data_IF_464629592389
#
_entry.id   IF_464629592389
#
_cell.length_a   1.000
_cell.length_b   1.000
_cell.length_c   1.000
_cell.angle_alpha   90.00
_cell.angle_beta   90.00
_cell.angle_gamma   90.00
#
_symmetry.space_group_name_H-M   'P 1'
#
loop_
_entity.id
_entity.type
_entity.pdbx_description
1 polymer ?
#
# COMPACT_ATOMS: atom_id res chain seq x y z
N UNK A 1 -10.16 -31.07 39.43
CA UNK A 1 -11.09 -31.76 40.13
C UNK A 1 -11.37 -30.57 41.44
N UNK A 2 -9.99 -29.47 41.50
CA UNK A 2 -9.87 -28.38 42.30
C UNK A 2 -10.49 -27.03 41.79
N UNK A 3 -10.92 -26.94 40.54
CA UNK A 3 -11.41 -25.53 39.65
C UNK A 3 -12.43 -25.05 40.94
N UNK A 4 -13.06 -25.40 41.42
CA UNK A 4 -14.28 -24.89 42.17
C UNK A 4 -13.81 -23.97 43.54
N UNK A 5 -12.84 -24.88 43.69
CA UNK A 5 -12.20 -24.31 45.05
C UNK A 5 -11.30 -22.80 44.87
N UNK A 6 -10.57 -22.71 43.75
CA UNK A 6 -9.61 -21.71 43.32
C UNK A 6 -11.04 -20.59 42.83
N UNK A 7 -11.70 -20.92 42.54
CA UNK A 7 -13.01 -19.97 41.75
C UNK A 7 -13.78 -19.14 42.70
N UNK A 8 -14.15 -19.81 44.33
CA UNK A 8 -14.39 -19.16 45.26
C UNK A 8 -13.98 -18.72 45.77
N UNK A 9 -12.37 -18.66 45.99
CA UNK A 9 -11.30 -17.69 46.98
C UNK A 9 -11.05 -16.52 46.26
N UNK A 10 -11.37 -16.59 45.40
CA UNK A 10 -10.39 -15.68 43.77
C UNK A 10 -10.97 -14.94 42.74
N UNK A 11 -12.76 -15.37 42.84
CA UNK A 11 -13.44 -15.03 40.96
C UNK A 11 -13.53 -15.83 40.39
N UNK A 12 -14.57 -15.57 39.33
CA UNK A 12 -14.38 -16.63 38.09
C UNK A 12 -13.21 -15.96 36.99
N UNK A 13 -12.30 -17.31 36.96
CA UNK A 13 -11.22 -16.76 35.94
C UNK A 13 -11.79 -15.99 34.95
N UNK A 14 -11.36 -15.14 34.28
CA UNK A 14 -11.71 -14.16 33.29
C UNK A 14 -10.83 -15.33 31.67
N UNK A 15 -11.47 -15.76 30.60
CA UNK A 15 -10.95 -16.68 29.73
C UNK A 15 -10.92 -15.13 28.21
N UNK A 16 -10.16 -15.35 27.38
CA UNK A 16 -10.00 -14.75 26.02
C UNK A 16 -11.42 -14.18 25.47
N UNK A 17 -12.23 -15.67 25.33
CA UNK A 17 -13.67 -15.72 25.08
C UNK A 17 -14.34 -14.64 25.82
N UNK A 18 -14.34 -14.67 27.15
CA UNK A 18 -15.18 -13.81 27.76
C UNK A 18 -14.54 -12.06 27.79
N UNK A 19 -13.11 -12.16 27.18
CA UNK A 19 -12.85 -10.63 26.36
C UNK A 19 -13.86 -10.23 24.74
N UNK A 20 -13.67 -11.26 24.31
CA UNK A 20 -14.14 -11.16 22.50
C UNK A 20 -16.16 -10.90 23.00
N UNK A 21 -16.54 -11.98 23.61
CA UNK A 21 -17.27 -11.73 24.13
C UNK A 21 -17.87 -10.02 24.63
N UNK A 22 -17.57 -10.05 25.31
CA UNK A 22 -17.94 -8.05 25.95
C UNK A 22 -17.24 -7.06 24.59
N UNK A 23 -16.16 -7.30 23.63
CA UNK A 23 -16.12 -7.00 22.74
C UNK A 23 -16.79 -6.80 21.81
N UNK A 24 -17.85 -7.67 21.27
CA UNK A 24 -18.76 -7.53 20.69
C UNK A 24 -19.94 -7.66 21.34
N UNK A 25 -20.46 -7.43 22.34
CA UNK A 25 -21.34 -7.23 22.77
C UNK A 25 -22.32 -5.43 22.55
N UNK A 26 -23.37 -5.39 22.66
CA UNK A 26 -24.01 -4.50 22.70
C UNK A 26 -23.27 -2.98 23.47
N UNK A 27 -22.67 -1.98 22.88
CA UNK A 27 -22.66 -0.98 23.57
C UNK A 27 -24.00 0.41 23.62
N UNK A 28 -23.95 0.57 24.48
CA UNK A 28 -24.68 1.90 24.52
C UNK A 28 -24.02 3.24 24.73
N UNK A 29 -24.69 3.94 23.49
CA UNK A 29 -23.99 5.29 23.36
C UNK A 29 -24.77 6.39 23.70
N UNK A 30 -24.46 6.93 24.99
CA UNK A 30 -25.22 8.22 25.76
C UNK A 30 -24.55 8.96 26.11
N UNK A 31 -24.77 10.06 26.49
CA UNK A 31 -23.96 11.04 27.54
C UNK A 31 -22.99 11.61 26.67
N UNK A 32 -21.40 11.98 26.48
CA UNK A 32 -20.65 12.36 25.68
C UNK A 32 -20.47 11.71 24.48
N UNK A 33 -20.83 10.32 24.85
CA UNK A 33 -20.52 9.51 23.42
C UNK A 33 -21.94 9.26 22.74
N UNK A 34 -22.93 10.08 22.95
CA UNK A 34 -23.64 9.98 21.62
C UNK A 34 -23.86 10.73 20.37
N UNK A 35 -24.07 9.58 19.38
CA UNK A 35 -24.63 9.50 18.18
C UNK A 35 -25.18 10.34 17.35
N UNK A 36 -24.55 10.76 16.57
CA UNK A 36 -25.10 12.27 15.34
C UNK A 36 -25.80 11.24 14.16
N UNK A 37 -27.11 11.33 14.43
CA UNK A 37 -28.10 10.58 13.36
C UNK A 37 -28.14 11.61 12.73
N UNK A 38 -27.94 10.95 11.32
CA UNK A 38 -28.61 11.86 9.96
C UNK A 38 -29.53 12.04 10.01
N UNK A 39 -30.49 11.04 10.38
CA UNK A 39 -31.75 11.58 9.94
C UNK A 39 -32.42 12.51 10.37
N UNK A 40 -32.05 12.40 11.78
CA UNK A 40 -32.35 13.57 13.09
C UNK A 40 -31.78 15.01 12.82
N UNK A 41 -31.07 14.82 12.67
CA UNK A 41 -29.76 16.03 12.43
C UNK A 41 -29.15 16.40 13.70
N UNK A 42 -28.77 15.40 14.82
CA UNK A 42 -28.75 15.73 16.49
C UNK A 42 -28.41 14.62 16.62
N UNK A 43 -28.05 14.67 18.11
CA UNK A 43 -27.47 13.89 18.71
C UNK A 43 -28.66 12.96 19.42
N UNK A 44 -28.20 11.92 19.16
CA UNK A 44 -28.98 10.73 20.21
C UNK A 44 -28.41 9.70 20.48
N UNK A 45 -29.55 9.03 22.03
CA UNK A 45 -28.80 7.50 22.54
C UNK A 45 -28.59 6.83 21.80
N UNK A 46 -27.88 5.80 21.36
CA UNK A 46 -28.16 4.66 20.18
C UNK A 46 -26.83 3.09 20.88
N UNK A 47 -27.39 2.67 20.04
CA UNK A 47 -27.03 1.25 20.26
C UNK A 47 -25.83 0.73 19.31
N UNK A 48 -24.43 0.22 19.99
CA UNK A 48 -23.64 0.09 18.47
C UNK A 48 -23.39 -1.70 19.00
N UNK A 49 -23.48 -2.15 18.08
CA UNK A 49 -22.95 -3.61 17.89
C UNK A 49 -21.91 -3.51 16.87
N UNK A 50 -20.76 -4.48 16.79
CA UNK A 50 -19.34 -4.69 16.01
C UNK A 50 -19.69 -6.39 15.57
N UNK A 51 -19.36 -6.62 14.30
CA UNK A 51 -19.20 -7.98 14.01
C UNK A 51 -18.06 -8.33 13.34
N UNK A 52 -17.68 -9.32 13.15
CA UNK A 52 -16.37 -9.64 11.94
C UNK A 52 -17.17 -9.87 10.49
N UNK A 53 -16.26 -9.28 9.78
CA UNK A 53 -16.99 -9.39 7.92
C UNK A 53 -16.54 -10.00 7.29
N UNK A 54 -15.14 -10.06 7.77
CA UNK A 54 -13.68 -11.04 7.55
C UNK A 54 -12.86 -11.38 8.38
N UNK A 55 -12.13 -12.68 8.09
CA UNK A 55 -11.45 -13.11 9.49
C UNK A 55 -9.82 -13.39 8.56
N UNK A 56 -9.28 -12.32 9.11
CA UNK A 56 -7.58 -12.43 8.93
C UNK A 56 -6.92 -14.25 8.70
N UNK A 57 -5.65 -14.38 8.07
CA UNK A 57 -4.94 -15.28 8.20
C UNK A 57 -4.12 -15.37 9.58
N UNK A 58 -3.38 -14.52 9.82
CA UNK A 58 -2.92 -14.08 11.51
C UNK A 58 -3.79 -12.67 12.17
N UNK A 59 -4.55 -13.26 13.20
CA UNK A 59 -5.46 -12.40 14.35
C UNK A 59 -4.44 -12.16 14.98
N UNK A 60 -4.24 -10.81 15.34
CA UNK A 60 -3.37 -9.97 16.40
C UNK A 60 -4.97 -9.90 17.35
N UNK A 61 -5.05 -9.92 18.85
CA UNK A 61 -5.43 -9.50 19.42
C UNK A 61 -4.82 -8.93 20.24
N UNK A 62 -5.29 -7.48 20.94
CA UNK A 62 -4.44 -6.69 21.91
C UNK A 62 -5.69 -6.66 23.19
N UNK A 63 -5.58 -7.19 24.35
CA UNK A 63 -5.90 -6.82 25.92
C UNK A 63 -5.30 -5.40 26.18
N UNK A 64 -6.69 -4.80 26.39
CA UNK A 64 -6.18 -3.53 26.38
C UNK A 64 -5.92 -3.03 28.06
N UNK A 65 -5.16 -3.27 28.18
CA UNK A 65 -4.52 -3.37 29.79
C UNK A 65 -4.33 -2.15 30.88
N UNK A 66 -3.55 -1.19 30.07
CA UNK A 66 -3.27 0.46 29.98
C UNK A 66 -4.54 1.26 30.44
N UNK A 67 -5.03 1.81 31.19
CA UNK A 67 -5.76 3.22 31.47
C UNK A 67 -5.04 4.46 31.27
N UNK A 68 -4.71 5.15 31.10
CA UNK A 68 -4.75 6.84 30.70
C UNK A 68 -5.84 7.66 31.57
N UNK A 69 -5.89 8.26 32.59
CA UNK A 69 -6.40 9.25 32.91
C UNK A 69 -5.99 10.21 33.41
N UNK A 70 -6.05 11.58 33.10
CA UNK A 70 -5.87 13.04 33.13
C UNK A 70 -4.45 13.47 34.69
N UNK A 71 -4.78 12.30 35.29
CA UNK A 71 -3.66 12.54 36.54
C UNK A 71 -3.12 11.21 37.18
N UNK A 72 -3.19 10.05 35.82
CA UNK A 72 -2.60 8.74 36.65
C UNK A 72 -2.96 7.88 35.41
N UNK A 73 -2.09 7.15 35.23
CA UNK A 73 -2.28 5.76 34.69
C UNK A 73 -2.22 4.44 35.48
N UNK A 74 -2.87 3.54 35.20
CA UNK A 74 -3.11 2.34 35.45
C UNK A 74 -3.03 0.96 34.57
N UNK A 75 -2.70 -0.24 35.05
CA UNK A 75 -2.35 -1.32 34.46
C UNK A 75 -3.61 -2.24 35.29
N UNK A 76 -4.39 -3.14 34.45
CA UNK A 76 -5.13 -4.15 34.71
C UNK A 76 -3.91 -5.31 34.70
N UNK A 77 -3.70 -6.10 35.74
CA UNK A 77 -2.77 -7.08 35.53
C UNK A 77 -3.66 -8.58 36.20
N UNK A 78 -4.94 -8.21 35.84
CA UNK A 78 -6.34 -9.69 35.56
C UNK A 78 -5.65 -10.86 34.98
N UNK A 79 -5.25 -11.95 35.39
CA UNK A 79 -5.32 -13.14 34.64
C UNK A 79 -6.28 -13.27 33.58
N UNK A 80 -5.61 -13.48 32.42
CA UNK A 80 -6.70 -13.58 31.51
C UNK A 80 -6.45 -14.75 30.50
N UNK A 81 -7.01 -15.91 30.71
CA UNK A 81 -6.86 -17.49 30.23
C UNK A 81 -7.09 -17.57 28.79
N UNK A 82 -6.16 -17.69 28.07
CA UNK A 82 -6.18 -18.14 26.41
C UNK A 82 -5.92 -19.58 26.05
N UNK A 83 -6.51 -19.89 24.73
CA UNK A 83 -6.31 -20.93 24.68
C UNK A 83 -4.85 -21.14 23.74
N UNK A 84 -3.47 -21.89 23.65
CA UNK A 84 -3.02 -22.29 22.90
C UNK A 84 -3.79 -22.80 21.32
N UNK A 85 -4.49 -23.73 21.13
CA UNK A 85 -5.04 -24.05 20.36
C UNK A 85 -6.62 -24.17 20.34
N UNK A 86 -7.42 -24.16 19.04
CA UNK A 86 -8.69 -24.45 18.74
C UNK A 86 -9.31 -23.17 19.21
N UNK A 87 -8.82 -21.95 19.46
CA UNK A 87 -9.74 -20.38 19.30
C UNK A 87 -10.90 -19.96 18.28
N UNK A 88 -12.33 -20.23 18.79
CA UNK A 88 -13.63 -20.21 17.64
C UNK A 88 -13.83 -19.04 17.80
N UNK A 89 -13.41 -18.00 16.68
CA UNK A 89 -13.93 -17.09 16.34
C UNK A 89 -15.51 -16.86 15.48
N UNK A 90 -16.46 -18.57 15.20
CA UNK A 90 -17.30 -18.29 14.84
C UNK A 90 -18.60 -17.41 15.01
N UNK A 91 -18.58 -17.07 16.89
CA UNK A 91 -19.86 -16.78 17.30
C UNK A 91 -19.74 -15.28 17.01
N UNK A 92 -18.59 -14.37 16.72
CA UNK A 92 -18.48 -13.31 16.41
C UNK A 92 -18.67 -12.73 14.92
N UNK A 93 -18.68 -13.63 14.21
CA UNK A 93 -19.32 -13.50 12.43
C UNK A 93 -20.69 -12.54 12.15
N UNK A 94 -19.98 -11.74 11.18
CA UNK A 94 -21.48 -11.16 10.57
C UNK A 94 -22.28 -12.28 9.64
N UNK A 95 -23.73 -12.17 9.45
CA UNK A 95 -24.07 -13.28 8.49
C UNK A 95 -23.15 -12.53 6.82
N UNK A 96 -22.59 -11.88 6.59
CA UNK A 96 -22.20 -11.62 5.28
C UNK A 96 -20.61 -12.19 5.40
N UNK A 97 -20.02 -12.59 6.77
CA UNK A 97 -18.86 -13.17 6.59
C UNK A 97 -19.07 -14.74 5.27
N UNK A 98 -18.08 -14.24 4.38
CA UNK A 98 -17.48 -15.33 3.75
C UNK A 98 -17.36 -16.83 4.57
N UNK A 99 -17.64 -18.16 4.24
CA UNK A 99 -17.79 -19.16 4.70
C UNK A 99 -16.08 -19.57 4.75
N UNK A 100 -15.67 -20.24 5.52
CA UNK A 100 -14.38 -20.34 5.87
C UNK A 100 -13.73 -20.90 6.77
N UNK A 101 -12.34 -20.84 7.20
CA UNK A 101 -11.75 -21.33 8.46
C UNK A 101 -11.74 -20.35 9.79
N UNK A 102 -12.39 -20.32 10.57
CA UNK A 102 -12.56 -19.85 11.89
C UNK A 102 -12.06 -20.04 12.98
N UNK A 103 -11.14 -21.38 13.41
CA UNK A 103 -10.46 -21.36 14.14
C UNK A 103 -8.94 -21.48 13.89
N UNK A 104 -8.36 -20.71 15.12
CA UNK A 104 -7.18 -20.30 14.91
C UNK A 104 -6.22 -21.01 16.41
N UNK A 105 -5.11 -21.05 16.10
CA UNK A 105 -4.22 -21.43 16.98
C UNK A 105 -2.84 -20.53 17.13
N UNK A 106 -2.49 -20.54 18.68
CA UNK A 106 -1.64 -19.34 19.05
C UNK A 106 0.26 -19.88 18.77
N UNK A 107 0.30 -18.61 18.07
CA UNK A 107 2.06 -18.34 17.13
C UNK A 107 2.76 -17.73 17.94
N UNK A 108 2.64 -16.67 18.62
CA UNK A 108 3.19 -15.90 19.19
C UNK A 108 2.49 -15.10 20.10
N UNK A 109 2.81 -14.84 21.40
CA UNK A 109 2.48 -13.54 22.47
C UNK A 109 3.56 -12.51 22.77
N UNK A 110 2.73 -11.31 23.21
CA UNK A 110 3.73 -10.53 24.04
C UNK A 110 3.27 -10.06 25.42
N UNK A 111 4.49 -10.70 26.22
CA UNK A 111 4.07 -10.13 27.36
C UNK A 111 4.75 -8.66 27.82
N UNK A 112 3.81 -8.00 29.17
CA UNK A 112 4.39 -6.87 29.31
C UNK A 112 4.42 -7.30 31.20
N UNK A 113 5.53 -7.09 32.04
CA UNK A 113 5.80 -7.31 33.28
C UNK A 113 5.53 -5.66 33.85
N UNK A 114 5.10 -5.40 34.74
CA UNK A 114 5.58 -4.30 35.56
C UNK A 114 3.95 -3.23 35.46
N UNK A 115 4.50 -1.95 35.78
CA UNK A 115 3.19 -1.09 35.72
C UNK A 115 3.15 -0.40 34.72
N UNK A 116 2.26 1.15 34.18
CA UNK A 116 2.01 1.73 33.30
C UNK A 116 2.99 2.92 33.12
N UNK A 117 3.48 3.15 34.07
CA UNK A 117 4.56 4.30 33.67
C UNK A 117 6.23 3.79 34.09
N UNK A 118 6.64 2.01 34.10
CA UNK A 118 7.67 1.22 34.05
C UNK A 118 7.15 0.03 33.93
N UNK A 119 8.31 -0.86 32.53
CA UNK A 119 7.97 -2.49 32.77
C UNK A 119 9.19 -2.56 31.39
N UNK A 120 8.77 -3.76 31.67
CA UNK A 120 9.34 -4.98 30.41
C UNK A 120 8.67 -5.57 29.43
N UNK A 121 9.23 -5.57 28.51
CA UNK A 121 8.42 -6.63 27.67
C UNK A 121 9.51 -7.99 26.91
N UNK A 122 8.70 -8.59 26.83
CA UNK A 122 8.78 -10.23 26.50
C UNK A 122 8.37 -10.56 25.35
N UNK A 123 8.91 -11.37 24.37
CA UNK A 123 8.30 -12.44 23.45
C UNK A 123 8.35 -13.69 23.69
N UNK A 124 7.11 -14.45 23.44
CA UNK A 124 7.18 -16.05 23.13
C UNK A 124 6.81 -15.82 21.48
N UNK A 125 7.21 -17.04 20.99
CA UNK A 125 7.43 -17.66 19.93
C UNK A 125 7.31 -19.16 19.59
N UNK A 126 6.07 -19.73 19.20
CA UNK A 126 6.51 -20.99 18.36
C UNK A 126 7.28 -21.18 17.51
N UNK A 127 8.38 -21.92 17.23
CA UNK A 127 9.23 -21.95 16.02
C UNK A 127 8.54 -23.14 15.63
N UNK A 128 8.52 -22.95 14.11
CA UNK A 128 7.95 -23.51 13.20
C UNK A 128 8.64 -25.14 12.43
N UNK A 129 10.07 -24.79 13.01
CA UNK A 129 10.96 -26.20 12.58
C UNK A 129 10.98 -27.03 13.70
N UNK A 130 10.92 -26.93 14.74
CA UNK A 130 10.70 -27.93 15.87
C UNK A 130 9.93 -28.08 16.51
N UNK A 131 8.65 -27.27 16.69
CA UNK A 131 7.16 -27.38 17.13
C UNK A 131 8.08 -27.38 18.82
N UNK A 132 8.38 -26.34 19.13
CA UNK A 132 9.18 -25.64 20.20
C UNK A 132 8.96 -24.43 20.21
N UNK A 133 8.79 -24.10 21.88
CA UNK A 133 8.25 -22.43 22.39
C UNK A 133 9.33 -21.96 22.98
N UNK A 134 9.62 -20.55 22.31
CA UNK A 134 10.37 -20.05 22.79
C UNK A 134 10.57 -18.75 23.31
N UNK A 135 11.03 -18.36 24.54
CA UNK A 135 11.47 -16.63 25.45
C UNK A 135 12.30 -16.04 24.45
N UNK A 136 12.14 -14.55 24.21
CA UNK A 136 12.73 -13.91 23.66
C UNK A 136 12.98 -12.38 24.40
N UNK A 137 13.94 -12.76 25.70
CA UNK A 137 13.53 -11.56 26.55
C UNK A 137 15.27 -11.00 26.55
N UNK A 138 15.16 -9.61 25.67
CA UNK A 138 16.21 -9.04 25.20
C UNK A 138 17.27 -9.56 24.10
N UNK A 139 18.46 -10.20 24.50
CA UNK A 139 19.51 -10.78 23.76
C UNK A 139 19.67 -12.23 24.44
N UNK A 140 18.65 -12.28 25.47
CA UNK A 140 18.12 -14.26 25.49
C UNK A 140 17.24 -14.65 24.94
N UNK A 141 17.75 -15.93 24.50
CA UNK A 141 16.55 -16.58 24.06
C UNK A 141 16.41 -18.03 24.40
N UNK A 142 15.27 -18.70 24.99
CA UNK A 142 15.35 -19.89 25.89
C UNK A 142 14.12 -20.16 25.83
N UNK A 143 14.27 -21.98 25.81
CA UNK A 143 13.29 -22.79 25.23
C UNK A 143 12.27 -22.75 26.60
N UNK A 144 11.17 -22.77 26.56
CA UNK A 144 10.01 -22.90 27.31
C UNK A 144 9.31 -23.36 27.23
N UNK A 145 8.31 -24.60 28.06
CA UNK A 145 7.12 -25.50 27.98
C UNK A 145 5.91 -24.82 27.63
N UNK A 146 5.32 -25.12 26.76
CA UNK A 146 3.39 -24.61 26.56
C UNK A 146 3.04 -24.02 28.58
N UNK A 147 3.02 -24.56 29.18
CA UNK A 147 2.24 -24.21 30.40
C UNK A 147 2.79 -22.86 30.81
N UNK A 148 3.79 -22.39 30.61
CA UNK A 148 5.17 -21.59 30.91
C UNK A 148 4.42 -20.37 29.78
N UNK A 149 4.00 -20.56 28.68
CA UNK A 149 3.38 -20.03 27.59
C UNK A 149 2.01 -19.56 28.61
N UNK A 150 1.11 -20.18 28.76
CA UNK A 150 -0.13 -19.94 29.07
C UNK A 150 -0.34 -19.83 30.14
N UNK A 151 0.78 -19.04 31.29
CA UNK A 151 0.59 -18.47 32.67
C UNK A 151 1.34 -17.56 32.30
N UNK A 152 1.37 -16.46 31.39
CA UNK A 152 2.04 -15.01 30.76
C UNK A 152 1.10 -13.83 31.27
N UNK A 153 1.57 -12.81 31.65
CA UNK A 153 1.21 -11.64 31.64
C UNK A 153 0.79 -11.61 30.25
N UNK A 154 0.09 -11.91 29.38
CA UNK A 154 -0.30 -11.51 27.66
C UNK A 154 -0.73 -10.08 27.90
N UNK A 155 -0.02 -9.30 26.77
CA UNK A 155 -0.58 -7.94 26.59
C UNK A 155 -1.34 -7.81 24.91
N UNK A 156 -0.40 -8.69 24.16
CA UNK A 156 -0.72 -8.83 22.81
C UNK A 156 -0.57 -10.40 22.44
N UNK A 157 -1.95 -11.12 21.64
CA UNK A 157 -1.55 -12.21 21.56
C UNK A 157 -1.78 -12.54 19.43
N UNK A 158 -0.99 -13.22 19.10
CA UNK A 158 -0.98 -13.84 17.85
C UNK A 158 -1.07 -14.92 17.42
N UNK A 159 -2.54 -15.06 16.63
CA UNK A 159 -3.25 -16.34 16.45
C UNK A 159 -3.15 -16.49 15.44
N UNK A 160 -2.93 -17.84 14.26
CA UNK A 160 -2.90 -18.36 12.85
C UNK A 160 -3.82 -19.36 12.73
N UNK A 161 -4.78 -19.02 11.64
CA UNK A 161 -5.75 -19.76 11.43
C UNK A 161 -5.18 -21.44 10.99
N UNK A 162 -6.30 -22.46 11.41
CA UNK A 162 -5.78 -23.39 11.24
C UNK A 162 -7.14 -24.83 10.43
N UNK A 163 -6.38 -25.70 9.87
CA UNK A 163 -7.12 -25.94 8.31
C UNK A 163 -6.78 -27.75 8.31
N UNK A 164 -7.32 -28.62 9.01
CA UNK A 164 -6.41 -30.10 8.70
C UNK A 164 -6.71 -29.99 7.29
N UNK A 165 -7.21 -29.74 6.84
CA UNK A 165 -7.66 -30.10 4.84
C UNK A 165 -6.29 -29.44 4.13
N UNK A 166 -6.00 -28.08 4.59
CA UNK A 166 -4.52 -27.49 4.26
C UNK A 166 -3.37 -28.60 4.45
N UNK A 167 -4.12 -29.08 5.82
CA UNK A 167 -2.62 -30.05 6.00
C UNK A 167 -2.64 -31.30 5.31
N UNK A 168 -3.51 -31.94 5.05
CA UNK A 168 -3.46 -33.04 4.11
C UNK A 168 -3.75 -32.86 2.34
N UNK A 169 -3.76 -31.42 2.27
CA UNK A 169 -3.12 -30.85 0.93
C UNK A 169 -1.95 -30.60 0.63
N UNK A 170 -0.96 -30.20 1.78
CA UNK A 170 0.34 -30.05 1.80
C UNK A 170 1.22 -31.29 1.52
N UNK A 171 0.89 -32.25 2.45
CA UNK A 171 1.10 -34.01 2.46
C UNK A 171 0.95 -34.17 1.23
N UNK A 172 0.23 -34.34 0.53
CA UNK A 172 -0.02 -34.77 -0.90
C UNK A 172 0.46 -34.08 -1.71
N UNK A 173 1.19 -32.61 -1.69
CA UNK A 173 2.06 -32.27 -2.40
C UNK A 173 3.18 -32.74 -2.29
N UNK A 174 3.43 -32.51 -1.55
CA UNK A 174 4.74 -32.89 -0.93
C UNK A 174 5.01 -34.97 -1.02
N UNK A 175 3.72 -35.56 -1.43
CA UNK A 175 4.25 -37.18 -2.01
C UNK A 175 4.28 -36.71 -3.29
N UNK A 176 3.78 -35.98 -4.36
CA UNK A 176 3.48 -35.78 -5.79
C UNK A 176 5.00 -35.40 -6.26
N UNK A 177 5.24 -34.59 -5.48
CA UNK A 177 6.82 -33.82 -5.94
C UNK A 177 7.58 -35.11 -5.52
N UNK A 178 7.56 -35.57 -5.06
CA UNK A 178 8.81 -36.83 -4.13
C UNK A 178 8.41 -37.89 -5.47
N UNK A 179 7.30 -38.29 -5.69
CA UNK A 179 7.02 -39.61 -6.98
C UNK A 179 7.35 -38.44 -8.22
N UNK A 180 6.96 -37.19 -8.65
CA UNK A 180 7.66 -36.76 -9.87
C UNK A 180 9.13 -36.50 -9.61
N UNK A 181 9.82 -37.18 -9.05
CA UNK A 181 11.19 -36.85 -8.84
C UNK A 181 12.18 -38.24 -9.90
N UNK A 182 11.12 -38.80 -9.57
CA UNK A 182 11.41 -40.53 -10.44
C UNK A 182 10.57 -40.54 -11.77
N UNK A 183 10.06 -39.47 -11.78
CA UNK A 183 9.20 -39.57 -13.30
C UNK A 183 10.02 -38.15 -14.10
N UNK A 184 10.31 -38.54 -15.94
CA UNK A 184 11.06 -37.42 -16.93
C UNK A 184 9.27 -36.61 -16.75
N UNK A 185 9.11 -35.44 -16.42
CA UNK A 185 7.75 -35.16 -17.37
C UNK A 185 8.29 -34.08 -18.33
N UNK A 186 7.49 -34.32 -19.28
CA UNK A 186 7.93 -33.23 -20.58
C UNK A 186 7.76 -31.71 -20.03
N UNK A 187 6.83 -31.33 -19.07
CA UNK A 187 6.43 -29.53 -18.96
C UNK A 187 7.03 -29.43 -17.27
N UNK A 188 7.99 -28.57 -17.54
CA UNK A 188 8.11 -28.03 -16.05
C UNK A 188 7.00 -26.20 -15.69
N UNK A 189 6.56 -25.93 -14.69
CA UNK A 189 5.59 -25.13 -14.00
C UNK A 189 6.34 -23.93 -13.20
N UNK A 190 5.99 -22.86 -13.77
CA UNK A 190 6.43 -22.09 -13.10
C UNK A 190 5.57 -21.34 -12.34
N UNK A 191 5.83 -21.12 -10.94
CA UNK A 191 4.79 -21.06 -9.75
C UNK A 191 5.57 -19.99 -9.06
N UNK A 192 5.07 -18.73 -8.72
CA UNK A 192 5.63 -17.53 -7.48
C UNK A 192 5.76 -18.23 -6.11
N UNK A 193 6.90 -17.77 -5.91
CA UNK A 193 7.57 -18.23 -4.48
C UNK A 193 6.44 -17.48 -3.45
N UNK A 194 5.92 -16.44 -3.98
CA UNK A 194 5.11 -15.57 -2.85
C UNK A 194 3.88 -16.37 -2.47
N UNK A 195 3.04 -16.96 -3.48
CA UNK A 195 1.95 -17.36 -3.67
C UNK A 195 2.51 -19.28 -2.94
N UNK A 196 4.15 -19.76 -3.25
CA UNK A 196 3.96 -20.87 -2.14
C UNK A 196 4.35 -20.81 -1.01
N UNK A 197 4.75 -19.27 -0.14
CA UNK A 197 4.90 -19.10 0.60
C UNK A 197 3.64 -19.62 1.94
N UNK A 198 2.76 -18.28 0.87
CA UNK A 198 1.39 -18.03 1.26
C UNK A 198 0.79 -19.78 1.21
N UNK A 199 1.24 -21.04 0.14
CA UNK A 199 0.35 -22.24 0.50
C UNK A 199 0.89 -22.70 1.86
N UNK A 200 2.20 -22.83 1.86
CA UNK A 200 2.73 -23.37 3.01
C UNK A 200 2.72 -22.82 4.23
N UNK A 201 2.26 -21.68 4.43
CA UNK A 201 1.72 -20.78 5.81
C UNK A 201 0.46 -20.29 5.90
N UNK A 202 -0.43 -20.15 4.79
CA UNK A 202 -2.14 -19.56 4.97
C UNK A 202 -2.83 -20.89 5.01
N UNK A 203 -3.97 -20.63 6.09
CA UNK A 203 -5.47 -21.58 5.99
C UNK A 203 -6.42 -21.33 4.94
N UNK A 204 -6.03 -20.20 3.90
CA UNK A 204 -6.60 -20.21 2.81
C UNK A 204 -5.29 -19.02 2.01
N UNK A 205 -4.83 -20.49 0.99
CA UNK A 205 -3.35 -19.27 0.56
C UNK A 205 -4.06 -18.12 -0.58
N UNK A 206 -5.06 -18.54 -1.11
CA UNK A 206 -6.14 -18.20 -2.29
C UNK A 206 -5.68 -18.78 -3.76
N UNK A 207 -6.12 -18.36 -4.83
CA UNK A 207 -5.60 -18.59 -6.25
C UNK A 207 -4.16 -18.63 -6.44
N UNK A 208 -3.70 -19.56 -7.12
CA UNK A 208 -2.22 -19.24 -7.70
C UNK A 208 -1.89 -18.23 -8.70
N UNK A 209 -1.30 -16.90 -8.09
CA UNK A 209 -1.16 -16.08 -8.88
C UNK A 209 0.65 -15.94 -8.96
N UNK A 210 1.00 -15.70 -10.44
CA UNK A 210 1.97 -15.40 -11.31
C UNK A 210 2.66 -14.14 -11.22
N UNK A 211 1.65 -13.01 -11.17
CA UNK A 211 1.39 -11.59 -11.59
C UNK A 211 2.55 -11.01 -10.58
N UNK A 212 3.07 -11.84 -9.61
CA UNK A 212 4.70 -11.28 -9.47
C UNK A 212 6.04 -11.20 -10.00
N UNK A 213 6.22 -12.36 -10.80
CA UNK A 213 7.36 -12.35 -12.05
C UNK A 213 6.89 -12.32 -13.52
N UNK A 214 5.46 -12.11 -14.20
CA UNK A 214 4.69 -12.34 -15.15
C UNK A 214 4.06 -10.73 -15.10
N UNK A 215 4.24 -10.18 -16.28
CA UNK A 215 3.52 -8.76 -16.88
C UNK A 215 2.19 -9.42 -17.05
N UNK A 216 1.27 -8.23 -17.59
CA UNK A 216 -0.31 -9.00 -18.06
C UNK A 216 0.20 -9.29 -19.84
N UNK A 217 0.90 -9.23 -20.50
CA UNK A 217 1.91 -9.44 -21.40
C UNK A 217 1.63 -10.97 -21.64
N UNK A 218 1.85 -11.58 -20.29
CA UNK A 218 2.05 -13.14 -20.10
C UNK A 218 4.15 -13.51 -20.17
N UNK A 219 4.66 -12.74 -20.51
CA UNK A 219 6.19 -12.55 -20.14
C UNK A 219 6.63 -11.90 -18.87
N UNK A 220 7.85 -12.21 -18.69
CA UNK A 220 8.65 -11.59 -17.73
C UNK A 220 8.87 -10.06 -17.89
N UNK A 221 8.63 -9.07 -17.27
CA UNK A 221 9.19 -8.04 -16.81
C UNK A 221 10.42 -7.98 -17.20
N UNK A 222 11.31 -6.85 -18.15
CA UNK A 222 12.35 -6.84 -18.37
C UNK A 222 13.40 -6.20 -16.83
N UNK A 223 12.73 -5.70 -16.33
CA UNK A 223 13.25 -5.53 -14.54
C UNK A 223 13.21 -6.20 -14.03
N UNK A 224 13.19 -7.36 -14.13
CA UNK A 224 12.81 -8.81 -13.08
C UNK A 224 13.50 -9.78 -13.89
N UNK A 225 13.62 -10.02 -15.52
CA UNK A 225 14.02 -10.90 -16.07
C UNK A 225 15.28 -11.51 -15.00
N UNK A 226 16.50 -10.54 -14.61
CA UNK A 226 17.96 -10.74 -14.20
C UNK A 226 17.70 -11.30 -12.89
N UNK A 227 16.52 -11.47 -12.62
CA UNK A 227 16.78 -12.18 -10.89
C UNK A 227 15.07 -12.80 -11.05
N UNK A 228 14.50 -13.73 -12.17
CA UNK A 228 12.93 -13.93 -11.86
C UNK A 228 13.07 -15.95 -11.62
N UNK A 229 14.23 -16.25 -11.87
CA UNK A 229 14.53 -17.53 -11.09
C UNK A 229 14.58 -17.63 -9.57
N UNK A 230 14.70 -16.07 -8.68
CA UNK A 230 14.09 -15.71 -7.48
C UNK A 230 13.12 -15.84 -6.73
N UNK A 231 12.07 -15.44 -7.98
CA UNK A 231 10.56 -15.25 -7.75
C UNK A 231 9.89 -16.84 -8.06
N UNK A 232 10.44 -17.45 -8.78
CA UNK A 232 9.57 -18.42 -8.97
C UNK A 232 10.26 -20.09 -8.22
N UNK A 233 9.16 -20.81 -8.16
CA UNK A 233 9.39 -21.92 -8.01
C UNK A 233 9.28 -23.18 -9.02
N UNK A 234 9.65 -24.42 -9.42
CA UNK A 234 9.74 -25.16 -10.64
C UNK A 234 8.46 -26.63 -9.99
N UNK A 235 7.53 -26.16 -10.66
CA UNK A 235 6.71 -27.68 -10.45
C UNK A 235 6.78 -28.79 -11.58
N UNK A 236 6.59 -29.95 -11.37
CA UNK A 236 5.95 -30.73 -12.58
C UNK A 236 4.87 -30.71 -12.52
N UNK A 237 4.34 -31.29 -13.81
CA UNK A 237 2.58 -31.30 -14.35
C UNK A 237 1.76 -31.62 -13.39
N UNK A 238 2.30 -33.25 -12.74
CA UNK A 238 1.03 -33.73 -11.95
C UNK A 238 0.84 -32.86 -10.50
N UNK A 239 1.81 -32.25 -10.01
CA UNK A 239 1.93 -31.25 -9.20
C UNK A 239 1.19 -29.99 -9.61
N UNK A 240 1.41 -29.61 -10.16
CA UNK A 240 0.93 -28.38 -10.94
C UNK A 240 -0.31 -28.66 -11.12
N UNK A 241 -1.29 -29.33 -11.79
CA UNK A 241 -2.31 -29.69 -11.74
C UNK A 241 -3.13 -30.06 -10.49
N UNK A 242 -2.35 -30.56 -9.51
CA UNK A 242 -3.36 -30.88 -8.54
C UNK A 242 -3.42 -29.75 -8.03
N UNK A 243 -2.38 -28.76 -7.86
CA UNK A 243 -2.77 -27.26 -6.95
C UNK A 243 -3.55 -26.64 -7.74
N UNK A 244 -3.67 -26.46 -9.40
CA UNK A 244 -4.36 -25.71 -10.05
C UNK A 244 -6.04 -26.11 -10.03
N UNK A 245 -6.25 -27.20 -9.70
CA UNK A 245 -7.23 -28.47 -9.22
C UNK A 245 -7.86 -27.90 -8.14
N UNK A 246 -7.00 -27.59 -6.67
CA UNK A 246 -7.14 -27.54 -5.97
C UNK A 246 -7.71 -25.61 -5.59
N UNK A 247 -6.66 -25.16 -5.88
CA UNK A 247 -6.48 -23.54 -5.42
C UNK A 247 -7.12 -22.53 -6.60
N UNK A 248 -7.31 -23.12 -8.18
CA UNK A 248 -7.86 -22.81 -9.26
C UNK A 248 -6.39 -21.15 -9.32
N UNK A 249 -6.72 -20.37 -10.24
CA UNK A 249 -5.65 -19.28 -11.11
C UNK A 249 -5.05 -19.94 -11.87
N UNK A 250 -4.01 -18.45 -12.08
CA UNK A 250 -3.30 -18.50 -12.94
C UNK A 250 -2.55 -16.99 -13.19
N UNK A 251 -1.78 -16.51 -14.29
CA UNK A 251 -1.77 -17.53 -15.47
C UNK A 251 -0.66 -18.65 -15.26
N UNK A 252 -1.01 -20.04 -15.72
CA UNK A 252 0.59 -21.22 -16.06
C UNK A 252 1.13 -20.83 -16.68
N UNK A 253 2.23 -20.95 -16.47
CA UNK A 253 3.80 -20.51 -16.98
C UNK A 253 4.51 -21.55 -16.82
N UNK A 254 4.87 -22.00 -18.55
CA UNK A 254 5.40 -23.56 -18.74
C UNK A 254 7.12 -23.03 -19.35
N UNK A 255 7.01 -21.29 -19.52
CA UNK A 255 8.65 -20.73 -20.48
C UNK A 255 8.34 -19.93 -19.60
N UNK A 256 10.13 -19.26 -19.01
CA UNK A 256 10.19 -17.91 -18.85
C UNK A 256 10.56 -17.49 -20.40
N UNK A 257 10.25 -16.08 -20.80
CA UNK A 257 10.73 -15.03 -21.71
C UNK A 257 10.33 -13.52 -21.11
N UNK A 258 11.97 -12.94 -21.39
CA UNK A 258 11.11 -11.27 -21.69
C UNK A 258 10.53 -10.89 -22.54
N UNK A 259 9.50 -10.21 -21.90
CA UNK A 259 7.77 -9.74 -22.72
C UNK A 259 8.73 -8.30 -23.39
N UNK A 260 8.37 -8.63 -25.06
CA UNK A 260 8.83 -7.87 -25.80
C UNK A 260 8.37 -6.47 -25.76
N UNK A 261 7.00 -6.46 -25.45
CA UNK A 261 6.10 -5.36 -25.19
C UNK A 261 6.34 -4.62 -24.54
N UNK A 262 6.76 -4.93 -22.83
CA UNK A 262 7.17 -4.15 -21.83
C UNK A 262 9.06 -3.88 -21.96
N UNK A 263 9.66 -5.06 -22.70
CA UNK A 263 10.80 -4.40 -23.39
C UNK A 263 11.03 -3.30 -24.17
N UNK A 264 9.93 -3.20 -25.25
CA UNK A 264 9.68 -1.73 -26.32
C UNK A 264 9.12 -0.55 -25.36
N UNK A 265 8.01 -0.83 -24.46
CA UNK A 265 7.85 0.53 -23.77
C UNK A 265 8.38 0.83 -22.43
N UNK A 266 9.69 0.04 -22.08
CA UNK A 266 10.80 0.55 -21.61
C UNK A 266 11.75 1.28 -22.34
N UNK A 267 12.22 0.54 -23.39
CA UNK A 267 13.52 1.63 -24.49
C UNK A 267 12.60 2.99 -24.62
N UNK A 268 11.46 2.51 -25.21
CA UNK A 268 10.82 4.20 -25.58
C UNK A 268 10.55 4.93 -24.49
N UNK A 269 10.02 4.42 -22.95
CA UNK A 269 10.40 5.12 -21.71
C UNK A 269 11.78 5.93 -21.76
N UNK A 270 12.80 5.20 -21.90
CA UNK A 270 14.52 5.23 -22.09
C UNK A 270 14.68 6.51 -23.03
N UNK A 271 14.33 6.80 -24.16
CA UNK A 271 14.19 7.06 -24.96
C UNK A 271 13.47 8.38 -25.04
N UNK A 272 12.94 8.96 -24.44
CA UNK A 272 12.03 10.10 -23.96
C UNK A 272 12.66 10.44 -22.82
N UNK A 273 13.43 9.88 -22.00
CA UNK A 273 14.49 10.91 -20.17
C UNK A 273 15.69 11.07 -21.08
N UNK A 274 16.06 10.29 -21.99
CA UNK A 274 17.35 11.04 -22.65
C UNK A 274 16.98 11.80 -23.22
N UNK A 275 15.99 12.33 -24.17
CA UNK A 275 15.48 13.60 -25.66
C UNK A 275 15.34 14.20 -24.62
N UNK A 276 13.82 14.65 -23.42
CA UNK A 276 14.06 15.49 -22.20
C UNK A 276 15.24 15.94 -21.85
N UNK A 277 16.00 15.15 -21.18
CA UNK A 277 17.20 15.89 -20.42
C UNK A 277 17.90 16.55 -21.51
N UNK A 278 18.17 15.75 -22.74
CA UNK A 278 19.76 16.41 -23.86
C UNK A 278 18.89 17.70 -23.78
N UNK A 279 17.67 18.02 -24.25
CA UNK A 279 16.82 19.08 -25.06
C UNK A 279 16.97 20.11 -24.14
N UNK A 280 16.65 19.66 -22.57
CA UNK A 280 16.97 20.80 -21.54
C UNK A 280 18.25 21.73 -21.13
N UNK A 281 19.11 20.28 -21.44
CA UNK A 281 20.43 20.99 -21.65
C UNK A 281 21.17 21.66 -22.46
N UNK A 282 20.74 21.14 -23.98
CA UNK A 282 21.16 22.09 -25.07
C UNK A 282 20.64 23.80 -24.44
N UNK A 283 19.20 23.65 -24.39
CA UNK A 283 18.51 24.83 -23.99
C UNK A 283 19.26 26.04 -22.92
N UNK A 284 19.86 25.14 -21.81
CA UNK A 284 20.36 25.81 -21.09
C UNK A 284 21.61 25.98 -20.97
N UNK A 285 22.52 25.30 -21.50
CA UNK A 285 23.86 25.73 -22.21
C UNK A 285 24.19 27.13 -23.04
N UNK A 286 22.83 26.93 -24.02
CA UNK A 286 22.71 27.76 -24.80
C UNK A 286 22.28 29.16 -24.08
N UNK A 287 21.28 29.51 -23.18
CA UNK A 287 20.92 30.57 -22.37
C UNK A 287 22.12 31.20 -21.59
N UNK A 288 23.02 29.97 -21.06
CA UNK A 288 24.29 30.38 -19.84
C UNK A 288 25.52 31.20 -21.22
N UNK A 289 25.61 30.39 -22.54
CA UNK A 289 26.82 31.30 -23.48
C UNK A 289 26.09 32.58 -24.01
N UNK A 290 25.08 33.37 -23.53
CA UNK A 290 24.82 34.44 -24.49
C UNK A 290 25.74 35.56 -23.56
N UNK A 291 26.10 35.94 -24.96
CA UNK A 291 27.48 37.43 -24.10
C UNK A 291 26.21 38.63 -24.70
N UNK A 292 25.91 39.23 -23.61
CA UNK A 292 24.77 40.56 -23.33
C UNK A 292 23.91 40.77 -22.89
N UNK A 293 23.38 41.69 -22.53
CA UNK A 293 22.19 42.33 -21.73
C UNK A 293 20.64 41.17 -21.78
N UNK A 294 20.02 40.79 -21.03
CA UNK A 294 19.41 39.47 -20.58
C UNK A 294 17.63 40.47 -21.87
N UNK A 295 17.46 40.12 -22.67
CA UNK A 295 15.99 40.61 -23.49
C UNK A 295 14.80 39.58 -22.84
N UNK A 296 15.47 38.51 -22.11
CA UNK A 296 14.90 36.95 -22.27
C UNK A 296 13.94 36.89 -20.72
N UNK A 297 12.92 37.07 -21.43
CA UNK A 297 11.92 36.81 -20.01
C UNK A 297 12.04 35.39 -19.56
N UNK A 298 11.95 35.28 -17.88
CA UNK A 298 12.60 34.12 -16.96
C UNK A 298 11.66 33.95 -16.50
N UNK A 299 11.00 32.50 -16.10
CA UNK A 299 9.96 32.11 -15.48
C UNK A 299 10.35 31.13 -14.34
N UNK A 300 9.54 31.31 -13.46
CA UNK A 300 9.62 30.44 -11.86
C UNK A 300 9.19 29.16 -12.16
N UNK A 301 9.80 28.09 -11.75
CA UNK A 301 9.04 26.91 -11.85
C UNK A 301 9.14 26.11 -10.52
N UNK A 302 8.04 25.77 -10.17
CA UNK A 302 7.87 25.37 -8.64
C UNK A 302 8.71 23.99 -8.69
N UNK A 303 9.70 24.07 -7.63
CA UNK A 303 10.52 23.29 -7.39
C UNK A 303 10.31 21.71 -6.90
N UNK A 304 9.10 21.62 -6.47
CA UNK A 304 8.50 20.49 -6.20
C UNK A 304 8.09 20.05 -7.30
N UNK A 305 7.59 20.56 -8.40
CA UNK A 305 7.41 19.89 -9.82
C UNK A 305 8.49 19.55 -10.33
N UNK A 306 9.44 20.31 -10.54
CA UNK A 306 10.79 20.28 -10.70
C UNK A 306 11.73 18.88 -10.31
N UNK A 307 11.43 18.61 -8.95
CA UNK A 307 11.88 17.29 -8.26
C UNK A 307 11.58 16.00 -8.91
N UNK A 308 10.09 16.23 -9.47
CA UNK A 308 9.52 15.11 -9.87
C UNK A 308 9.79 14.45 -10.87
N UNK A 309 9.87 15.92 -11.97
CA UNK A 309 10.60 15.65 -13.52
C UNK A 309 12.10 15.44 -13.60
N UNK A 310 12.54 15.29 -12.39
CA UNK A 310 14.25 15.23 -12.30
C UNK A 310 14.21 13.34 -11.81
N UNK A 311 13.25 12.80 -10.81
CA UNK A 311 13.69 12.08 -10.44
C UNK A 311 12.89 11.21 -11.15
N UNK A 312 12.15 11.53 -12.11
CA UNK A 312 11.30 10.67 -13.57
C UNK A 312 12.74 10.13 -14.61
N UNK A 313 13.67 11.69 -14.33
CA UNK A 313 14.64 12.04 -15.69
C UNK A 313 16.02 10.81 -15.32
N UNK A 314 16.02 10.91 -13.62
CA UNK A 314 16.39 9.80 -13.45
C UNK A 314 16.22 8.78 -12.73
N UNK A 315 15.55 7.91 -14.01
CA UNK A 315 14.41 6.45 -13.59
C UNK A 315 14.06 6.30 -12.52
N UNK A 316 14.43 7.09 -10.98
CA UNK A 316 13.65 7.07 -9.90
C UNK A 316 12.11 6.72 -9.52
N UNK A 317 11.33 6.84 -10.72
CA UNK A 317 9.63 6.74 -10.62
C UNK A 317 9.52 6.42 -12.39
N UNK A 318 8.71 5.78 -12.23
CA UNK A 318 8.23 5.27 -13.66
C UNK A 318 7.59 6.08 -14.18
N UNK A 319 6.46 6.72 -13.57
CA UNK A 319 5.74 7.78 -14.08
C UNK A 319 6.19 9.32 -14.48
N UNK A 320 6.08 9.75 -15.63
CA UNK A 320 6.33 11.10 -15.46
C UNK A 320 5.47 12.12 -14.72
N UNK A 321 6.11 13.27 -14.55
CA UNK A 321 5.35 14.27 -13.60
C UNK A 321 4.13 14.71 -14.67
N UNK A 322 2.70 14.82 -13.82
CA UNK A 322 1.69 15.53 -14.46
C UNK A 322 1.79 16.98 -14.69
N UNK A 323 1.01 17.45 -15.40
CA UNK A 323 1.15 18.56 -15.90
C UNK A 323 2.04 19.96 -14.97
N UNK A 324 2.32 20.80 -15.62
CA UNK A 324 3.14 21.35 -14.14
C UNK A 324 2.16 22.35 -13.57
N UNK A 325 2.50 22.58 -12.19
CA UNK A 325 1.43 23.12 -10.97
C UNK A 325 2.42 23.87 -10.02
N UNK A 326 2.04 25.40 -10.75
CA UNK A 326 3.04 26.61 -9.86
C UNK A 326 1.52 26.65 -9.12
N UNK A 327 0.62 26.68 -8.79
CA UNK A 327 -0.32 26.95 -7.81
C UNK A 327 0.19 27.31 -6.21
N UNK A 328 1.16 26.80 -5.90
CA UNK A 328 1.65 26.98 -4.69
C UNK A 328 2.78 28.16 -4.67
N UNK A 329 3.57 28.29 -5.87
CA UNK A 329 4.42 29.04 -5.60
C UNK A 329 3.51 30.74 -6.18
N UNK A 330 2.58 30.60 -6.67
CA UNK A 330 2.03 31.78 -7.21
C UNK A 330 0.82 32.76 -6.43
N UNK A 331 0.77 33.88 -6.48
CA UNK A 331 -0.14 34.90 -5.66
C UNK A 331 -0.61 35.40 -6.63
N UNK A 332 -2.12 35.57 -7.41
CA UNK A 332 -2.58 36.78 -7.74
C UNK A 332 -4.32 35.89 -8.16
N UNK A 333 -4.97 37.09 -8.87
CA UNK A 333 -6.03 36.82 -8.97
C UNK A 333 -6.31 37.75 -10.66
N UNK A 334 -6.61 36.94 -11.52
CA UNK A 334 -7.04 37.45 -12.54
C UNK A 334 -5.56 37.49 -13.68
N UNK A 335 -5.16 36.64 -14.75
CA UNK A 335 -4.45 36.78 -15.56
C UNK A 335 -2.58 37.00 -15.35
N UNK A 336 -2.79 37.68 -14.18
CA UNK A 336 -1.36 37.95 -13.93
C UNK A 336 -0.72 37.60 -13.00
N UNK A 337 0.34 36.18 -13.05
CA UNK A 337 0.28 35.38 -11.42
C UNK A 337 1.72 36.17 -11.00
N UNK A 338 2.10 36.68 -9.61
CA UNK A 338 3.47 36.90 -9.18
C UNK A 338 3.97 35.67 -8.44
N UNK A 339 4.85 36.15 -8.19
CA UNK A 339 5.62 34.39 -7.12
C UNK A 339 4.90 35.10 -6.19
N UNK A 340 4.96 33.99 -4.85
CA UNK A 340 4.93 34.35 -3.82
C UNK A 340 6.18 34.36 -2.78
N UNK A 341 6.34 35.20 -2.03
CA UNK A 341 7.53 35.00 -1.12
C UNK A 341 7.48 34.09 -0.51
N UNK A 342 8.83 33.32 -0.12
CA UNK A 342 9.08 32.23 0.78
C UNK A 342 8.68 30.96 -0.01
N UNK A 343 8.39 30.89 -1.21
CA UNK A 343 8.38 29.34 -2.15
C UNK A 343 9.58 29.13 -2.52
N UNK A 344 9.87 27.93 -2.47
CA UNK A 344 11.16 27.37 -3.39
C UNK A 344 10.88 27.36 -4.98
N UNK A 345 11.52 27.51 -5.68
CA UNK A 345 11.30 27.30 -7.24
C UNK A 345 12.82 28.09 -8.13
N UNK A 346 12.50 27.26 -9.03
CA UNK A 346 13.84 27.00 -10.00
C UNK A 346 13.40 28.34 -11.41
N UNK A 347 14.40 29.08 -11.26
CA UNK A 347 14.54 30.59 -12.93
C UNK A 347 14.86 29.29 -13.64
N UNK A 348 13.97 29.46 -15.01
CA UNK A 348 13.81 29.13 -16.43
C UNK A 348 14.03 29.76 -17.00
N UNK A 349 14.60 29.86 -18.31
CA UNK A 349 14.60 30.86 -19.11
C UNK A 349 13.69 30.58 -20.04
N UNK A 350 13.27 31.39 -21.04
CA UNK A 350 11.56 31.56 -22.03
C UNK A 350 11.60 30.09 -22.65
N UNK A 351 12.82 29.99 -23.20
CA UNK A 351 12.67 28.41 -23.92
C UNK A 351 12.65 27.42 -23.51
N UNK A 352 13.27 27.49 -21.73
CA UNK A 352 13.50 25.80 -21.28
C UNK A 352 11.82 25.75 -20.42
N UNK A 353 11.13 27.08 -20.33
CA UNK A 353 9.86 27.01 -20.01
C UNK A 353 8.99 26.60 -20.91
N UNK A 354 8.94 27.14 -22.33
CA UNK A 354 8.39 26.65 -23.10
C UNK A 354 8.40 25.35 -23.66
N UNK A 355 9.85 24.83 -23.71
CA UNK A 355 9.87 23.26 -23.81
C UNK A 355 9.15 22.54 -23.33
N UNK A 356 9.35 23.01 -21.19
CA UNK A 356 8.53 21.78 -20.19
C UNK A 356 7.21 21.90 -20.15
N UNK A 357 6.18 23.50 -20.51
CA UNK A 357 5.44 23.66 -20.99
C UNK A 357 4.23 22.92 -21.66
N UNK A 358 5.44 22.76 -23.19
CA UNK A 358 4.64 22.35 -24.44
C UNK A 358 4.86 20.62 -24.02
N UNK A 359 5.30 20.07 -23.20
CA UNK A 359 5.62 18.41 -23.13
C UNK A 359 4.45 18.36 -22.56
N UNK A 360 4.21 18.87 -21.13
CA UNK A 360 3.87 18.90 -19.98
C UNK A 360 2.08 19.73 -20.08
N UNK A 361 2.08 20.77 -20.25
CA UNK A 361 1.16 21.56 -19.84
C UNK A 361 0.88 22.21 -18.66
N UNK A 362 -0.29 22.76 -18.19
CA UNK A 362 -0.12 22.83 -17.01
C UNK A 362 -0.11 24.48 -16.54
N UNK A 363 0.43 24.88 -15.20
CA UNK A 363 0.37 26.15 -14.98
C UNK A 363 0.49 26.69 -13.66
N UNK A 364 0.35 27.78 -13.27
CA UNK A 364 -0.05 28.98 -14.32
C UNK A 364 1.47 29.73 -14.62
N UNK A 365 1.67 30.35 -15.21
CA UNK A 365 3.10 30.99 -15.78
C UNK A 365 3.33 31.92 -14.77
N UNK A 366 4.20 32.05 -14.20
CA UNK A 366 4.78 33.09 -13.24
C UNK A 366 6.00 33.79 -13.45
N UNK A 367 6.01 34.49 -14.40
CA UNK A 367 7.05 35.91 -14.65
C UNK A 367 7.64 36.48 -13.47
N UNK A 368 9.36 36.00 -13.30
CA UNK A 368 10.33 36.92 -12.73
C UNK A 368 11.13 38.09 -13.09
N UNK A 369 11.19 37.75 -14.38
CA UNK A 369 11.53 38.95 -15.59
C UNK A 369 10.69 39.08 -16.54
N UNK A 370 10.32 40.47 -16.95
CA UNK A 370 9.90 40.54 -18.44
C UNK A 370 10.83 41.21 -19.30
N UNK A 371 10.78 40.34 -20.55
CA UNK A 371 11.45 41.27 -21.53
C UNK A 371 11.46 42.94 -22.04
N UNK A 372 12.12 43.73 -21.68
CA UNK A 372 11.59 45.25 -22.21
C UNK A 372 11.37 45.10 -23.60
N UNK A 373 10.37 45.81 -23.76
CA UNK A 373 9.22 45.87 -25.15
C UNK A 373 10.52 46.81 -25.73
N UNK A 374 11.15 46.28 -27.08
CA UNK A 374 11.84 46.94 -28.22
C UNK A 374 11.02 48.33 -28.73
N UNK A 375 11.95 49.73 -29.17
CA UNK A 375 11.27 51.00 -29.08
C UNK A 375 11.37 50.22 -30.84
N UNK A 376 9.91 50.47 -30.96
CA UNK A 376 9.14 49.75 -32.57
C UNK A 376 10.34 50.75 -33.69
N UNK A 377 11.17 50.15 -34.10
CA UNK A 377 11.59 50.62 -35.36
C UNK A 377 10.74 51.69 -36.42
N UNK A 378 10.63 53.06 -36.13
CA UNK A 378 10.12 53.44 -37.25
C UNK A 378 10.21 53.62 -38.42
N UNK A 379 8.88 52.71 -38.77
CA UNK A 379 8.50 52.62 -40.08
C UNK A 379 8.53 53.42 -41.00
N UNK A 380 9.05 54.33 -41.94
CA UNK A 380 8.32 55.34 -42.24
C UNK A 380 7.03 54.52 -43.03
N UNK A 381 5.87 55.48 -43.19
CA UNK A 381 5.24 55.31 -43.94
C UNK A 381 5.10 55.49 -45.36
N UNK A 382 5.09 54.71 -46.19
CA UNK A 382 4.39 54.81 -47.64
C UNK A 382 3.33 54.21 -48.12
N UNK A 383 2.29 55.16 -48.23
CA UNK A 383 1.49 54.43 -48.36
C UNK A 383 0.99 54.30 -49.84
N UNK A 384 0.45 53.41 -50.43
CA UNK A 384 0.04 53.02 -51.17
C UNK A 384 -1.00 51.77 -51.50
N UNK A 385 -2.14 52.38 -52.08
CA UNK A 385 -2.92 50.47 -53.04
C UNK A 385 -3.39 49.38 -52.66
N UNK A 386 -4.58 49.61 -52.32
CA UNK A 386 -5.66 48.54 -52.75
C UNK A 386 -5.43 47.39 -53.22
N UNK A 387 -5.84 45.99 -52.92
CA UNK A 387 -7.06 45.23 -53.89
C UNK A 387 -7.26 44.14 -52.27
N UNK A 388 -8.30 43.99 -52.43
CA UNK A 388 -8.96 42.39 -52.24
C UNK A 388 -8.88 41.04 -52.69
N UNK A 389 -8.71 39.78 -52.13
CA UNK A 389 -10.05 39.49 -51.58
C UNK A 389 -9.73 38.24 -50.49
N UNK A 390 -11.45 37.91 -50.20
CA UNK A 390 -11.93 36.82 -49.59
C UNK A 390 -10.77 35.68 -48.82
N UNK A 391 -11.38 34.93 -47.77
CA UNK A 391 -12.45 34.02 -47.16
C UNK A 391 -11.86 33.12 -46.35
N UNK A 392 -13.31 32.95 -45.42
CA UNK A 392 -13.19 32.06 -44.25
C UNK A 392 -13.60 30.52 -44.66
N UNK A 393 -13.74 29.43 -44.08
CA UNK A 393 -13.80 29.03 -42.61
C UNK A 393 -13.62 27.92 -41.85
N UNK A 394 -14.25 27.04 -40.97
CA UNK A 394 -15.21 27.39 -40.34
C UNK A 394 -14.49 26.42 -38.02
N UNK A 395 -15.09 26.62 -37.83
CA UNK A 395 -15.02 25.66 -36.26
C UNK A 395 -15.80 24.70 -36.39
N UNK A 396 -15.18 23.52 -35.27
CA UNK A 396 -16.13 23.30 -34.61
C UNK A 396 -16.20 23.05 -33.10
N UNK A 397 -17.38 22.91 -31.92
CA UNK A 397 -18.07 22.59 -30.98
C UNK A 397 -17.37 21.18 -29.95
N UNK A 398 -18.01 21.96 -29.11
CA UNK A 398 -18.15 21.32 -27.80
C UNK A 398 -18.43 19.79 -27.12
N UNK A 399 -17.76 18.99 -26.52
CA UNK A 399 -18.37 17.73 -26.01
C UNK A 399 -17.94 17.91 -24.50
N UNK A 400 -19.03 17.92 -23.59
CA UNK A 400 -19.59 17.86 -22.41
C UNK A 400 -19.81 16.35 -21.80
N UNK A 401 -18.68 15.90 -20.66
CA UNK A 401 -19.44 14.70 -20.05
C UNK A 401 -19.01 14.79 -18.74
N UNK A 402 -20.22 14.51 -18.27
CA UNK A 402 -20.60 13.93 -16.79
C UNK A 402 -19.63 13.19 -16.22
N UNK A 403 -19.22 12.95 -15.17
CA UNK A 403 -20.28 12.74 -13.90
C UNK A 403 -20.22 11.40 -13.39
N UNK A 404 -19.42 11.29 -12.51
CA UNK A 404 -18.75 9.68 -11.31
C UNK A 404 -18.65 9.97 -9.81
N UNK A 405 -19.64 8.82 -9.38
CA UNK A 405 -19.94 8.56 -8.20
C UNK A 405 -18.49 7.93 -7.29
N UNK A 406 -18.75 9.24 -5.94
CA UNK A 406 -17.47 8.76 -4.89
C UNK A 406 -18.36 7.92 -4.12
N UNK A 407 -17.70 6.52 -3.82
CA UNK A 407 -17.64 5.69 -2.71
C UNK A 407 -16.42 5.71 -1.75
N UNK A 408 -16.96 6.54 -0.42
CA UNK A 408 -16.03 7.11 0.71
C UNK A 408 -15.85 5.68 1.39
N UNK A 409 -14.19 5.59 1.96
CA UNK A 409 -14.16 4.90 2.71
C UNK A 409 -13.62 5.76 4.21
N UNK A 410 -14.02 5.49 5.25
CA UNK A 410 -13.74 5.94 6.20
C UNK A 410 -12.70 5.77 7.13
N UNK A 411 -11.68 6.24 7.49
CA UNK A 411 -10.48 5.96 8.32
C UNK A 411 -10.81 7.03 9.60
N UNK A 412 -11.02 5.77 10.59
CA UNK A 412 -10.75 6.36 12.39
C UNK A 412 -9.90 6.83 12.77
N UNK A 413 -9.36 8.20 12.97
CA UNK A 413 -8.13 8.30 14.02
C UNK A 413 -8.69 8.63 15.21
N UNK A 414 -8.09 7.41 16.23
CA UNK A 414 -7.88 7.53 17.54
C UNK A 414 -7.46 8.70 17.74
N UNK A 415 -7.75 9.20 18.96
CA UNK A 415 -6.93 10.16 19.90
C UNK A 415 -6.51 10.19 21.06
#
# INVERSE_FOLDING_TARGET
MFGWMFNWLWGPTVSLQDCLSAFFSADELKGDNMYSCDKCHKLRNGVKFSKVLQLPEVLCVHLKRFRHEVMFSSKISNYVSFPLEGLDMSPFLHQDCPRGVTTYDLTALICHDGTAGSGHYRAYALNCLNEQWYEFDDQYVTSVDPQSVQNCEAYVLFYRKTSDEMVKKRNRTLELMERSRREHGLLNFYVSKQWVNKFNTFAQPGPINNLDFLCVHGGVHPSKAPYVEDLCTVFSQSVWEYLHDSFGGGPACTHLYVCPTCTSEQEALERRRHQELDTFMALNREFQSREGPPPATVYALSAAWFKQWEAFLRARHSEPPGPIDNTPISSGKGGQQSLRVGTDYASLSEAMWRFLQGTYGGGPEVVLQAALPQPASAAVRVTCGSTRPSASPPTPAKKQCTGDDGTGHFQIHQQ
#
